data_IF_188735834803
#
_entry.id   IF_188735834803
#
_cell.length_a   1.000
_cell.length_b   1.000
_cell.length_c   1.000
_cell.angle_alpha   90.00
_cell.angle_beta   90.00
_cell.angle_gamma   90.00
#
_symmetry.space_group_name_H-M   'P 1'
#
loop_
_entity.id
_entity.type
_entity.pdbx_description
1 polymer ?
#
# COMPACT_ATOMS: atom_id res chain seq x y z
N UNK A 1 20.55 -13.98 -11.96
CA UNK A 1 19.39 -13.10 -12.27
C UNK A 1 19.37 -12.68 -10.80
N UNK A 2 19.02 -11.12 -11.01
CA UNK A 2 19.28 -10.04 -10.21
C UNK A 2 18.18 -10.48 -8.72
N UNK A 3 17.89 -11.42 -8.11
CA UNK A 3 16.83 -11.21 -7.18
C UNK A 3 17.08 -9.68 -5.79
N UNK A 4 16.83 -8.98 -6.58
CA UNK A 4 16.20 -7.93 -5.60
C UNK A 4 15.59 -8.43 -4.21
N UNK A 5 16.44 -8.77 -3.47
CA UNK A 5 15.44 -9.65 -2.11
C UNK A 5 15.10 -8.28 -1.27
N UNK A 6 13.97 -7.82 -1.59
CA UNK A 6 13.56 -6.18 -1.00
C UNK A 6 13.63 -6.49 0.57
N UNK A 7 14.57 -5.80 1.16
CA UNK A 7 14.80 -5.82 2.47
C UNK A 7 14.40 -5.77 3.45
N UNK A 8 15.46 -6.26 4.07
CA UNK A 8 15.04 -6.59 5.57
C UNK A 8 13.72 -6.46 6.27
N UNK A 9 12.85 -7.73 6.50
CA UNK A 9 11.65 -7.67 6.82
C UNK A 9 11.65 -6.92 8.16
N UNK A 10 10.53 -6.10 8.62
CA UNK A 10 10.22 -5.31 9.73
C UNK A 10 9.79 -6.02 10.28
N UNK A 11 10.50 -6.04 11.72
CA UNK A 11 9.24 -6.31 13.44
C UNK A 11 8.72 -5.37 13.84
N UNK A 12 7.73 -5.73 13.91
CA UNK A 12 6.73 -5.27 14.03
C UNK A 12 6.00 -5.50 16.18
N UNK A 13 5.66 -4.29 16.60
CA UNK A 13 5.09 -4.81 18.30
C UNK A 13 4.18 -5.27 18.19
N UNK A 14 3.09 -4.68 17.39
CA UNK A 14 1.75 -5.57 17.06
C UNK A 14 1.44 -5.61 15.80
N UNK A 15 -0.14 -6.36 15.69
CA UNK A 15 -0.12 -6.35 14.25
C UNK A 15 -1.27 -4.93 13.69
N UNK A 16 -1.68 -4.06 14.27
CA UNK A 16 -1.75 -2.79 14.07
C UNK A 16 -0.54 -2.08 13.19
N UNK A 17 0.49 -1.93 14.01
CA UNK A 17 1.63 -1.46 13.54
C UNK A 17 2.01 -1.94 12.33
N UNK A 18 2.17 -3.48 12.25
CA UNK A 18 2.33 -3.66 10.49
C UNK A 18 0.99 -3.47 9.62
N UNK A 19 0.19 -3.58 10.06
CA UNK A 19 -0.68 -2.85 9.21
C UNK A 19 -0.86 -1.17 9.05
N UNK A 20 -0.51 -0.32 9.67
CA UNK A 20 -0.10 0.61 9.43
C UNK A 20 1.20 1.13 8.54
N UNK A 21 1.97 0.23 8.79
CA UNK A 21 3.41 0.46 7.28
C UNK A 21 2.80 -0.08 6.53
N UNK A 22 2.14 -1.48 6.13
CA UNK A 22 1.86 -1.69 5.30
C UNK A 22 0.50 -0.48 4.32
N UNK A 23 -0.22 0.21 4.89
CA UNK A 23 -0.97 1.27 4.74
C UNK A 23 -0.19 2.44 3.93
N UNK A 24 0.97 2.57 4.94
CA UNK A 24 1.96 3.60 4.70
C UNK A 24 3.02 3.42 3.70
N UNK A 25 3.18 2.48 3.09
CA UNK A 25 4.23 1.95 1.87
C UNK A 25 3.25 1.81 0.98
N UNK A 26 1.92 1.50 0.96
CA UNK A 26 0.76 1.52 -0.34
C UNK A 26 0.82 3.06 -0.71
N UNK A 27 0.51 3.91 0.42
CA UNK A 27 0.65 5.29 0.04
C UNK A 27 1.14 5.90 -0.60
N UNK A 28 2.70 5.58 -0.01
CA UNK A 28 3.73 5.79 -0.61
C UNK A 28 4.15 5.80 -2.08
N UNK A 29 3.70 4.46 -2.05
CA UNK A 29 3.88 4.12 -3.93
C UNK A 29 2.55 4.93 -4.63
N UNK A 30 1.47 4.86 -4.08
CA UNK A 30 0.19 5.84 -4.37
C UNK A 30 0.90 7.33 -5.08
N UNK A 31 1.16 7.99 -3.94
CA UNK A 31 1.98 9.25 -4.19
C UNK A 31 3.01 9.50 -5.39
N UNK A 32 3.85 8.44 -5.30
CA UNK A 32 4.76 8.43 -6.34
C UNK A 32 3.89 8.51 -8.40
N UNK A 33 3.26 7.46 -7.85
CA UNK A 33 2.35 7.52 -9.13
C UNK A 33 1.10 8.87 -9.51
N UNK A 34 0.99 9.23 -8.63
CA UNK A 34 0.09 10.18 -8.56
C UNK A 34 0.69 11.51 -9.44
N UNK A 35 1.88 11.83 -9.35
CA UNK A 35 2.75 12.50 -10.50
C UNK A 35 2.46 12.37 -12.07
N UNK A 36 2.09 11.20 -12.18
CA UNK A 36 1.81 10.71 -13.80
C UNK A 36 0.42 11.18 -13.92
N UNK A 37 -0.24 11.46 -13.56
CA UNK A 37 -1.70 12.06 -13.91
C UNK A 37 -2.50 10.77 -14.07
N UNK A 38 -1.81 9.48 -13.91
CA UNK A 38 -2.74 7.93 -13.68
C UNK A 38 -2.02 7.68 -12.62
N UNK A 39 -2.93 7.23 -11.80
CA UNK A 39 -2.87 5.62 -10.56
C UNK A 39 -3.66 4.64 -10.85
N UNK A 40 -3.03 3.94 -10.87
CA UNK A 40 -3.48 2.37 -11.08
C UNK A 40 -3.55 2.02 -9.69
N UNK A 41 -4.73 1.41 -8.75
CA UNK A 41 -5.07 0.63 -7.66
C UNK A 41 -5.35 -0.36 -7.46
N UNK A 42 -5.14 -1.58 -9.04
CA UNK A 42 -5.05 -2.58 -8.96
C UNK A 42 -4.35 -3.48 -7.67
N UNK A 43 -2.90 -2.81 -7.71
CA UNK A 43 -2.09 -3.39 -6.99
C UNK A 43 -2.35 -3.49 -5.62
N UNK A 44 -1.84 -4.45 -4.74
CA UNK A 44 -1.90 -4.91 -3.23
C UNK A 44 -0.76 -5.43 -2.43
N UNK A 45 -0.48 -4.71 -1.21
CA UNK A 45 0.81 -4.95 -0.56
C UNK A 45 0.54 -6.39 0.13
N UNK A 46 1.14 -7.36 0.32
CA UNK A 46 1.16 -8.78 1.16
C UNK A 46 2.14 -8.89 2.13
N UNK A 47 1.46 -9.14 3.31
CA UNK A 47 2.71 -8.52 4.55
C UNK A 47 2.62 -10.54 4.98
N UNK A 48 3.75 -10.99 4.94
CA UNK A 48 3.89 -12.65 5.04
C UNK A 48 4.93 -12.57 6.39
N UNK A 49 5.02 -13.49 6.95
CA UNK A 49 5.68 -13.78 8.23
C UNK A 49 6.71 -14.48 7.51
N UNK A 50 7.71 -15.07 8.77
CA UNK A 50 9.00 -15.49 8.59
C UNK A 50 8.57 -17.24 7.73
N UNK A 51 7.56 -17.79 8.16
CA UNK A 51 7.17 -18.88 6.96
C UNK A 51 6.82 -18.57 5.72
N UNK A 52 6.47 -17.41 5.42
CA UNK A 52 5.89 -17.13 3.84
C UNK A 52 4.78 -17.12 3.82
N UNK A 53 3.83 -17.12 5.55
CA UNK A 53 2.49 -17.24 5.33
C UNK A 53 2.30 -15.69 4.91
N UNK A 54 1.09 -15.45 4.07
CA UNK A 54 0.53 -14.22 3.78
C UNK A 54 -0.56 -13.81 5.30
N UNK A 55 -0.02 -13.12 6.02
CA UNK A 55 -0.65 -12.70 7.25
C UNK A 55 -1.95 -11.08 6.84
N UNK A 56 -1.62 -10.82 5.85
CA UNK A 56 -2.26 -9.63 5.73
C UNK A 56 -2.17 -9.17 4.25
N UNK A 57 -3.29 -8.54 3.84
CA UNK A 57 -3.66 -8.43 2.15
C UNK A 57 -4.23 -6.85 2.02
N UNK A 58 -3.43 -5.68 2.06
CA UNK A 58 -3.79 -4.46 1.66
C UNK A 58 -3.95 -4.29 -0.07
N UNK A 59 -5.19 -3.91 -0.19
CA UNK A 59 -5.23 -3.49 -1.79
C UNK A 59 -5.28 -2.17 -1.55
N UNK A 60 -4.65 -1.35 -2.99
CA UNK A 60 -4.19 -0.02 -2.86
C UNK A 60 -5.57 0.65 -2.91
N UNK A 61 -6.53 0.45 -3.85
CA UNK A 61 -7.88 0.93 -4.07
C UNK A 61 -8.88 1.28 -2.24
N UNK A 62 -8.43 0.34 -1.17
CA UNK A 62 -8.84 0.47 0.05
C UNK A 62 -7.37 1.21 1.31
N UNK A 63 -6.80 1.63 0.35
CA UNK A 63 -5.23 3.27 1.55
C UNK A 63 -5.57 4.61 0.67
N UNK A 64 -6.83 4.50 0.51
CA UNK A 64 -6.95 5.71 -0.06
C UNK A 64 -8.57 5.95 0.06
N UNK A 65 -8.87 7.41 0.27
CA UNK A 65 -10.50 8.00 0.32
C UNK A 65 -10.47 8.78 -1.13
N UNK A 66 -11.79 8.38 -1.72
CA UNK A 66 -11.83 9.60 -2.58
C UNK A 66 -12.92 10.77 -2.23
N UNK A 67 -11.83 12.30 -2.05
CA UNK A 67 -13.13 12.96 -2.03
C UNK A 67 -13.86 13.56 -3.68
N UNK A 68 -14.77 13.80 -3.65
CA UNK A 68 -15.67 14.39 -4.34
C UNK A 68 -15.86 15.86 -4.20
N UNK A 69 -15.34 16.98 -4.96
CA UNK A 69 -15.48 17.73 -4.74
C UNK A 69 -17.15 18.05 -5.90
N UNK A 70 -18.21 18.83 -5.12
CA UNK A 70 -19.15 18.73 -5.97
C UNK A 70 -18.95 19.46 -7.40
N UNK A 71 -19.37 19.82 -8.73
CA UNK A 71 -19.40 20.17 -9.74
C UNK A 71 -20.09 21.50 -9.33
N UNK A 72 -19.51 22.70 -9.48
CA UNK A 72 -20.41 23.60 -9.98
C UNK A 72 -21.55 23.56 -10.72
N UNK A 73 -23.49 23.38 -9.93
CA UNK A 73 -24.36 23.97 -11.39
C UNK A 73 -24.04 24.94 -12.14
N UNK A 74 -24.32 24.82 -13.50
CA UNK A 74 -24.42 25.41 -14.54
C UNK A 74 -25.36 26.98 -14.19
#
# INVERSE_FOLDING_TARGET
MDTALDTEGAMFDSLDDMKAAALGGAREIIAADAMSGVVDLSPRIEVQDEAGTVVHVLYFAQAIAFLSSGSRAA
#
